data_IF_568186152439
#
_entry.id   IF_568186152439
#
_cell.length_a   1.000
_cell.length_b   1.000
_cell.length_c   1.000
_cell.angle_alpha   90.00
_cell.angle_beta   90.00
_cell.angle_gamma   90.00
#
_symmetry.space_group_name_H-M   'P 1'
#
loop_
_entity.id
_entity.type
_entity.pdbx_description
1 polymer ?
#
# COMPACT_ATOMS: atom_id res chain seq x y z
N UNK A 1 5.94 -21.48 7.47
CA UNK A 1 6.40 -20.50 8.56
C UNK A 1 5.91 -19.31 8.52
N UNK A 2 5.33 -19.00 9.59
CA UNK A 2 4.20 -18.18 10.03
C UNK A 2 4.81 -16.85 11.40
N UNK A 3 6.01 -17.24 11.35
CA UNK A 3 7.56 -16.06 11.95
C UNK A 3 7.37 -14.49 11.39
N UNK A 4 6.66 -13.66 12.03
CA UNK A 4 7.14 -12.76 11.17
C UNK A 4 7.78 -11.11 12.03
N UNK A 5 8.57 -10.36 11.78
CA UNK A 5 9.06 -9.47 12.84
C UNK A 5 9.27 -8.13 11.96
N UNK A 6 9.37 -7.53 12.94
CA UNK A 6 9.07 -6.08 12.28
C UNK A 6 10.59 -4.84 12.63
N UNK A 7 10.53 -4.32 11.17
CA UNK A 7 11.96 -3.29 11.70
C UNK A 7 11.75 -2.12 10.73
N UNK A 8 11.74 -0.90 11.36
CA UNK A 8 12.08 0.53 10.98
C UNK A 8 13.26 0.77 10.25
N UNK A 9 12.59 1.44 9.28
CA UNK A 9 13.55 1.88 8.30
C UNK A 9 13.66 3.63 8.09
N UNK A 10 14.49 4.22 7.89
CA UNK A 10 14.36 6.31 7.58
C UNK A 10 14.14 6.21 6.53
N UNK A 11 13.79 5.42 5.52
CA UNK A 11 13.43 5.74 3.86
C UNK A 11 14.08 4.45 2.99
N UNK A 12 13.04 5.07 1.76
CA UNK A 12 12.51 3.25 1.45
C UNK A 12 13.70 3.02 0.33
N UNK A 13 14.27 3.66 0.22
CA UNK A 13 15.86 3.13 -0.25
C UNK A 13 16.51 2.01 0.42
N UNK A 14 16.69 2.42 1.65
CA UNK A 14 16.46 0.77 2.83
C UNK A 14 16.26 -0.49 2.58
N UNK A 15 15.03 0.32 2.73
CA UNK A 15 13.78 -1.31 2.64
C UNK A 15 14.31 -1.84 1.10
N UNK A 16 14.25 -1.30 0.13
CA UNK A 16 14.66 -1.78 -1.33
C UNK A 16 16.17 -2.25 -0.88
N UNK A 17 17.41 -1.91 0.09
CA UNK A 17 18.39 -2.58 -0.20
C UNK A 17 18.13 -4.05 0.57
N UNK A 18 17.12 -3.91 1.82
CA UNK A 18 17.22 -5.03 1.99
C UNK A 18 16.52 -6.26 1.80
N UNK A 19 15.40 -5.99 0.87
CA UNK A 19 14.21 -6.60 -0.10
C UNK A 19 15.22 -7.36 -0.92
N UNK A 20 16.40 -6.75 -1.52
CA UNK A 20 17.76 -7.51 -2.35
C UNK A 20 18.58 -8.65 -1.70
N UNK A 21 19.31 -7.69 -0.24
CA UNK A 21 20.30 -8.55 0.48
C UNK A 21 18.84 -9.87 0.87
N UNK A 22 17.99 -10.17 1.48
CA UNK A 22 17.10 -10.98 1.71
C UNK A 22 16.65 -11.92 0.30
N UNK A 23 16.68 -11.36 -0.23
CA UNK A 23 16.30 -12.02 -1.96
C UNK A 23 14.68 -12.17 -1.48
N UNK A 24 14.47 -11.37 -0.71
CA UNK A 24 13.05 -11.75 -1.07
C UNK A 24 11.86 -11.29 -1.65
N UNK A 25 10.88 -13.04 -2.10
CA UNK A 25 9.87 -12.79 -3.43
C UNK A 25 9.20 -12.03 -3.72
N UNK A 26 8.90 -10.80 -2.61
CA UNK A 26 7.72 -10.20 -2.82
C UNK A 26 7.83 -9.03 -1.75
N UNK A 27 7.65 -8.22 -1.63
CA UNK A 27 7.27 -6.78 -0.75
C UNK A 27 5.70 -6.20 -1.34
N UNK A 28 5.12 -6.09 -0.20
CA UNK A 28 3.91 -5.16 -0.63
C UNK A 28 4.44 -4.15 0.19
N UNK A 29 3.67 -2.76 -0.52
CA UNK A 29 4.01 -1.54 -0.25
C UNK A 29 2.36 -0.53 0.28
N UNK A 30 2.38 -0.31 1.04
CA UNK A 30 0.73 0.50 1.26
C UNK A 30 0.83 1.80 0.86
N UNK A 31 1.27 1.93 -0.36
CA UNK A 31 1.20 3.26 -1.19
C UNK A 31 1.26 2.83 -3.08
N UNK A 32 0.64 4.24 -3.24
CA UNK A 32 0.33 4.12 -5.41
C UNK A 32 1.47 3.96 -5.82
N UNK A 33 1.83 3.08 -6.26
CA UNK A 33 2.80 2.95 -7.11
C UNK A 33 2.81 2.95 -8.64
N UNK A 34 1.59 2.64 -9.43
CA UNK A 34 1.43 2.75 -10.89
C UNK A 34 0.30 3.88 -10.84
N UNK A 35 0.90 4.96 -11.64
CA UNK A 35 0.11 6.54 -11.84
C UNK A 35 -0.42 6.15 -13.17
N UNK A 36 -1.29 6.45 -13.11
CA UNK A 36 -2.24 6.73 -14.92
C UNK A 36 -1.63 8.14 -14.93
N UNK A 37 -1.59 8.23 -16.50
CA UNK A 37 -1.34 9.24 -16.99
C UNK A 37 -2.30 10.50 -16.95
N UNK A 38 -3.75 10.18 -16.74
CA UNK A 38 -4.81 11.06 -16.46
C UNK A 38 -6.21 9.87 -16.12
N UNK A 39 -7.38 10.67 -15.81
CA UNK A 39 -8.41 9.80 -15.28
C UNK A 39 -7.75 9.30 -14.06
N UNK A 40 -8.51 8.34 -13.88
CA UNK A 40 -8.90 7.54 -12.30
C UNK A 40 -8.69 6.31 -13.00
N UNK A 41 -7.63 5.74 -12.12
CA UNK A 41 -6.80 4.08 -11.90
C UNK A 41 -7.81 3.29 -11.90
N UNK A 42 -8.45 1.87 -12.70
CA UNK A 42 -9.37 1.11 -12.82
C UNK A 42 -8.92 0.71 -11.63
N UNK A 43 -8.21 0.31 -10.95
CA UNK A 43 -7.62 -0.63 -9.75
C UNK A 43 -8.24 -0.03 -8.75
N UNK A 44 -8.51 1.53 -8.69
CA UNK A 44 -9.37 2.56 -7.79
C UNK A 44 -10.76 1.69 -7.76
N UNK A 45 -11.21 2.06 -8.82
CA UNK A 45 -12.35 1.92 -8.80
C UNK A 45 -13.05 0.38 -8.36
N UNK A 46 -12.21 -1.10 -8.57
CA UNK A 46 -12.60 -2.30 -8.18
C UNK A 46 -11.88 -2.26 -6.25
N UNK A 47 -11.14 -1.73 -6.14
CA UNK A 47 -10.75 -2.08 -4.43
C UNK A 47 -12.05 -0.93 -3.92
N UNK A 48 -12.19 0.00 -4.48
CA UNK A 48 -13.58 0.53 -3.54
C UNK A 48 -14.54 -0.03 -3.72
N UNK A 49 -15.13 -0.75 -4.65
CA UNK A 49 -16.21 -1.61 -4.50
C UNK A 49 -16.03 -2.73 -3.59
N UNK A 50 -15.13 -3.36 -3.23
CA UNK A 50 -14.40 -4.46 -2.36
C UNK A 50 -14.88 -3.83 -1.07
N UNK A 51 -14.03 -2.64 -0.66
CA UNK A 51 -14.39 -2.01 -0.06
C UNK A 51 -15.24 -1.14 0.85
N UNK A 52 -16.35 -1.25 -0.03
CA UNK A 52 -17.82 -0.90 0.39
C UNK A 52 -18.19 0.17 1.24
N UNK A 53 -18.35 0.54 2.63
CA UNK A 53 -18.47 1.24 3.32
C UNK A 53 -17.32 1.89 3.67
N UNK A 54 -16.53 1.47 3.54
CA UNK A 54 -15.09 1.56 4.06
C UNK A 54 -14.24 2.34 2.39
N UNK A 55 -14.67 2.33 1.55
CA UNK A 55 -14.09 3.12 0.46
C UNK A 55 -13.47 4.51 0.77
N UNK A 56 -14.02 5.27 1.58
CA UNK A 56 -13.47 6.46 2.14
C UNK A 56 -11.75 6.34 2.49
N UNK A 57 -11.40 5.26 2.84
CA UNK A 57 -9.78 4.78 3.27
C UNK A 57 -8.80 4.60 2.02
N UNK A 58 -9.24 4.77 0.75
CA UNK A 58 -8.92 4.47 -0.38
C UNK A 58 -8.83 5.52 -1.11
N UNK A 59 -7.43 6.55 -0.96
CA UNK A 59 -7.37 8.09 -1.69
C UNK A 59 -7.41 7.64 -3.12
N UNK A 60 -7.39 8.75 -3.96
CA UNK A 60 -7.50 8.72 -5.27
C UNK A 60 -6.25 8.29 -5.29
N UNK A 61 -5.56 7.47 -6.63
CA UNK A 61 -4.56 7.58 -7.35
C UNK A 61 -4.19 8.70 -8.32
N UNK A 62 -3.21 9.20 -7.76
CA UNK A 62 -3.08 11.03 -8.69
C UNK A 62 -2.61 10.36 -10.28
N UNK A 63 -2.99 10.82 -10.69
CA UNK A 63 -1.85 11.05 -12.12
C UNK A 63 -0.77 11.63 -12.05
N UNK A 64 0.40 10.76 -13.37
CA UNK A 64 1.91 10.97 -12.95
C UNK A 64 2.49 12.12 -13.01
N UNK A 65 1.44 13.11 -13.76
CA UNK A 65 1.69 14.99 -13.91
C UNK A 65 1.77 15.24 -12.57
N UNK A 66 1.09 14.89 -11.80
CA UNK A 66 1.39 16.14 -10.40
C UNK A 66 2.08 15.64 -9.55
N UNK A 67 2.59 14.77 -9.93
CA UNK A 67 4.24 14.28 -8.98
C UNK A 67 5.05 15.48 -8.77
N UNK A 68 5.07 16.30 -10.17
CA UNK A 68 5.88 17.31 -10.47
C UNK A 68 5.53 18.75 -10.11
N UNK A 69 4.58 18.98 -9.48
CA UNK A 69 4.22 19.76 -8.47
C UNK A 69 4.96 19.90 -7.54
N UNK A 70 5.37 21.22 -7.10
CA UNK A 70 6.00 22.07 -5.48
C UNK A 70 5.01 22.32 -4.52
N UNK A 71 3.99 22.34 -4.87
CA UNK A 71 2.93 22.93 -3.72
C UNK A 71 1.43 22.39 -4.12
N UNK A 72 0.30 22.96 -3.09
CA UNK A 72 -0.75 22.48 -3.38
C UNK A 72 -1.58 23.27 -4.18
N UNK A 73 -1.55 24.17 -4.44
CA UNK A 73 -2.18 24.96 -5.34
C UNK A 73 -1.87 24.67 -7.17
N UNK A 74 -0.25 23.98 -7.54
CA UNK A 74 -0.35 23.34 -8.23
C UNK A 74 -0.69 22.29 -8.52
N UNK A 75 -0.82 21.33 -7.65
CA UNK A 75 -1.00 19.91 -7.85
C UNK A 75 -2.66 20.01 -7.48
N UNK A 76 -3.24 20.59 -7.13
CA UNK A 76 -4.83 20.57 -7.32
C UNK A 76 -5.50 21.17 -8.63
N UNK A 77 -4.48 22.04 -9.46
CA UNK A 77 -4.80 22.45 -10.92
C UNK A 77 -4.82 21.34 -11.43
N UNK A 78 -3.56 21.18 -11.58
CA UNK A 78 -2.53 19.53 -12.48
C UNK A 78 -4.00 18.23 -12.15
N UNK A 79 -4.19 18.17 -10.99
CA UNK A 79 -4.84 17.09 -10.62
C UNK A 79 -6.37 17.35 -11.04
N UNK A 80 -7.17 18.98 -11.34
CA UNK A 80 -8.18 18.84 -11.75
C UNK A 80 -8.18 18.48 -13.92
N UNK A 81 -7.28 19.32 -13.94
CA UNK A 81 -6.82 19.23 -15.27
C UNK A 81 -6.81 17.77 -16.01
N UNK A 82 -5.88 16.87 -15.20
CA UNK A 82 -6.03 15.37 -15.56
C UNK A 82 -7.33 14.71 -15.16
N UNK A 83 -8.03 14.67 -14.40
CA UNK A 83 -9.08 14.12 -13.56
C UNK A 83 -10.67 14.52 -13.35
N UNK A 84 -10.62 16.15 -14.06
CA UNK A 84 -11.99 16.61 -13.47
C UNK A 84 -12.32 16.96 -11.94
N UNK A 85 -11.42 16.51 -11.14
CA UNK A 85 -11.69 16.82 -10.25
C UNK A 85 -10.25 16.86 -8.90
N UNK A 86 -10.71 17.72 -7.85
CA UNK A 86 -9.74 18.22 -6.94
C UNK A 86 -9.21 17.76 -6.50
N UNK A 87 -7.85 17.78 -5.52
CA UNK A 87 -7.41 16.76 -4.61
C UNK A 87 -7.30 17.34 -3.11
N UNK A 88 -7.36 16.41 -2.33
CA UNK A 88 -7.77 16.41 -0.85
C UNK A 88 -6.23 16.98 -0.24
N UNK A 89 -5.64 17.94 0.76
CA UNK A 89 -4.69 18.37 0.70
C UNK A 89 -4.10 16.72 1.95
N UNK A 90 -5.01 15.85 2.14
CA UNK A 90 -4.34 14.79 2.77
C UNK A 90 -3.46 13.79 1.46
N UNK A 91 -4.12 13.91 0.48
CA UNK A 91 -3.75 13.29 -1.02
C UNK A 91 -2.35 14.58 -1.39
N UNK A 92 -2.42 15.43 -1.45
CA UNK A 92 -1.61 16.15 -1.39
C UNK A 92 0.00 15.82 -0.61
N UNK A 93 -0.63 15.63 0.96
CA UNK A 93 1.15 15.38 1.91
C UNK A 93 1.36 13.40 0.94
N UNK A 94 0.91 13.15 0.56
CA UNK A 94 1.31 11.26 0.54
C UNK A 94 2.25 11.81 -0.81
N UNK A 95 2.00 13.01 -1.95
CA UNK A 95 2.75 13.16 -2.97
C UNK A 95 4.15 12.60 -3.01
N UNK A 96 5.03 13.60 -1.69
CA UNK A 96 6.59 13.00 -1.46
C UNK A 96 6.85 11.65 -1.38
N UNK A 97 5.78 10.78 -0.45
CA UNK A 97 6.12 9.81 -0.32
C UNK A 97 5.91 8.82 -1.38
N UNK A 98 4.68 8.92 -2.41
CA UNK A 98 4.77 8.42 -3.77
C UNK A 98 5.84 8.58 -4.30
N UNK A 99 6.49 9.57 -4.57
CA UNK A 99 7.51 9.98 -5.29
C UNK A 99 8.57 9.50 -4.93
N UNK A 100 9.13 9.36 -3.55
CA UNK A 100 9.83 8.63 -2.73
C UNK A 100 10.34 7.24 -2.99
N UNK A 101 8.86 6.33 -2.44
CA UNK A 101 9.09 4.82 -3.11
C UNK A 101 9.24 4.46 -4.62
N UNK A 102 8.83 4.80 -5.48
CA UNK A 102 8.43 5.28 -7.03
C UNK A 102 10.20 5.30 -7.48
N UNK A 103 10.90 6.30 -6.83
CA UNK A 103 12.27 6.33 -7.38
C UNK A 103 13.42 5.38 -6.88
N UNK A 104 13.17 5.12 -5.27
CA UNK A 104 13.86 3.90 -4.92
C UNK A 104 13.27 2.82 -5.67
N UNK A 105 12.24 2.17 -6.14
CA UNK A 105 12.17 0.94 -6.86
C UNK A 105 12.68 1.32 -8.30
N UNK A 106 12.60 2.81 -9.01
CA UNK A 106 12.92 2.57 -10.09
C UNK A 106 14.64 2.47 -10.04
N UNK A 107 14.90 2.60 -9.20
CA UNK A 107 16.62 3.00 -9.26
C UNK A 107 17.35 1.40 -8.65
N UNK A 108 16.37 0.14 -8.88
CA UNK A 108 16.02 -1.08 -8.71
C UNK A 108 16.67 -2.06 -9.75
N UNK A 109 17.80 -2.73 -10.17
CA UNK A 109 18.07 -3.57 -11.34
C UNK A 109 16.36 -4.03 -12.06
N UNK A 110 16.00 -4.89 -12.77
CA UNK A 110 14.21 -4.62 -13.26
C UNK A 110 14.14 -6.25 -12.46
N UNK A 111 14.53 -7.37 -12.48
CA UNK A 111 14.05 -8.28 -11.89
C UNK A 111 13.95 -7.89 -10.34
N UNK A 112 14.40 -6.92 -9.69
CA UNK A 112 14.18 -6.76 -8.06
C UNK A 112 12.91 -5.78 -8.13
N UNK A 113 12.40 -4.69 -9.30
CA UNK A 113 11.26 -3.87 -9.29
C UNK A 113 10.35 -4.93 -9.28
N UNK A 114 10.00 -6.18 -9.88
CA UNK A 114 9.36 -6.92 -10.00
C UNK A 114 8.36 -7.70 -9.08
N UNK A 115 9.69 -7.46 -7.97
CA UNK A 115 9.31 -7.77 -6.80
C UNK A 115 8.28 -7.01 -5.67
N UNK A 116 8.06 -5.61 -6.09
CA UNK A 116 7.46 -4.39 -5.86
C UNK A 116 5.88 -4.42 -5.97
N UNK A 117 5.03 -4.59 -5.25
CA UNK A 117 3.64 -4.94 -5.57
C UNK A 117 2.93 -3.48 -4.29
N UNK A 118 1.75 -3.27 -5.76
CA UNK A 118 1.19 -2.32 -4.41
C UNK A 118 -0.36 -3.12 -3.50
N UNK A 119 -0.27 -2.99 -2.09
CA UNK A 119 -1.26 -3.67 -1.72
C UNK A 119 -2.11 -2.46 -1.18
N UNK A 120 -3.44 -2.53 -0.45
CA UNK A 120 -3.98 -1.75 0.90
C UNK A 120 -4.80 -2.70 1.54
N UNK A 121 -3.48 -2.37 3.48
CA UNK A 121 -4.37 -3.06 4.50
C UNK A 121 -5.86 -3.34 4.67
N UNK A 122 -6.86 -2.28 4.25
CA UNK A 122 -7.98 -2.09 4.02
C UNK A 122 -8.30 -3.61 3.24
N UNK A 123 -8.20 -3.19 2.28
CA UNK A 123 -8.40 -4.29 1.13
C UNK A 123 -7.83 -5.41 1.73
N UNK A 124 -7.17 -5.69 1.89
CA UNK A 124 -6.44 -6.81 2.31
C UNK A 124 -7.25 -7.75 3.44
N UNK A 125 -7.60 -6.96 4.73
CA UNK A 125 -8.77 -7.64 5.55
C UNK A 125 -9.92 -7.61 4.75
N UNK A 126 -10.25 -6.30 4.31
CA UNK A 126 -12.25 -6.96 3.79
C UNK A 126 -12.05 -8.87 3.07
N UNK A 127 -10.58 -8.68 2.25
CA UNK A 127 -10.25 -10.31 1.35
C UNK A 127 -10.46 -11.25 2.10
N UNK A 128 -9.63 -10.74 3.15
CA UNK A 128 -9.58 -12.05 4.42
C UNK A 128 -10.54 -12.18 4.98
N UNK A 129 -11.76 -11.94 5.50
CA UNK A 129 -12.70 -11.35 6.04
C UNK A 129 -13.88 -11.99 5.93
N UNK A 130 -14.02 -11.32 4.23
CA UNK A 130 -15.19 -11.13 3.49
C UNK A 130 -16.05 -9.68 3.58
N UNK A 131 -16.02 -9.28 3.98
CA UNK A 131 -16.45 -7.81 4.67
C UNK A 131 -15.22 -7.20 5.28
N UNK A 132 -15.89 -5.27 4.94
CA UNK A 132 -14.97 -4.11 5.94
C UNK A 132 -14.90 -4.41 7.54
N UNK A 133 -13.80 -4.36 7.75
CA UNK A 133 -13.87 -4.13 9.44
C UNK A 133 -14.20 -2.56 10.06
N UNK A 134 -14.61 -2.82 11.17
CA UNK A 134 -14.56 -1.63 12.12
C UNK A 134 -13.27 -0.87 11.86
N UNK A 135 -13.45 0.85 12.25
CA UNK A 135 -12.60 1.37 12.10
C UNK A 135 -11.05 1.33 12.90
N UNK A 136 -9.75 1.22 12.00
CA UNK A 136 -8.52 0.78 13.28
C UNK A 136 -8.97 1.78 14.11
N UNK A 137 -9.05 3.14 14.31
CA UNK A 137 -9.09 4.42 15.40
C UNK A 137 -10.14 3.38 16.65
N UNK A 138 -10.64 2.72 16.71
CA UNK A 138 -11.48 2.14 17.46
C UNK A 138 -10.72 1.20 18.14
N UNK A 139 -10.89 0.90 19.25
CA UNK A 139 -10.40 -0.71 20.38
C UNK A 139 -10.89 -2.01 19.33
N UNK A 140 -12.44 -1.66 19.21
CA UNK A 140 -12.94 -2.49 18.63
C UNK A 140 -12.10 -3.23 17.65
N UNK A 141 -11.93 -2.03 16.52
CA UNK A 141 -11.59 -2.07 15.36
C UNK A 141 -9.65 -2.69 15.23
N UNK A 142 -9.14 -2.14 16.28
CA UNK A 142 -7.81 -2.77 16.37
C UNK A 142 -7.83 -4.46 16.71
N UNK A 143 -8.77 -4.60 17.75
CA UNK A 143 -8.94 -6.23 18.63
C UNK A 143 -9.42 -6.95 17.48
N UNK A 144 -10.31 -6.70 16.71
CA UNK A 144 -10.64 -7.41 15.35
C UNK A 144 -9.74 -7.74 14.25
N UNK A 145 -8.82 -6.34 13.86
CA UNK A 145 -7.39 -6.99 13.17
C UNK A 145 -6.32 -7.81 13.84
N UNK A 146 -6.36 -7.65 15.03
CA UNK A 146 -5.43 -8.59 15.55
C UNK A 146 -5.61 -9.69 15.84
N UNK A 147 -7.08 -10.48 15.92
CA UNK A 147 -8.07 -11.75 15.92
C UNK A 147 -7.80 -12.06 14.46
N UNK A 148 -7.81 -11.48 13.36
CA UNK A 148 -7.46 -11.81 12.48
C UNK A 148 -6.02 -11.97 11.47
N UNK A 149 -5.26 -11.67 12.30
CA UNK A 149 -3.90 -11.63 12.04
C UNK A 149 -3.64 -12.86 12.80
N UNK A 150 -4.19 -13.16 13.80
CA UNK A 150 -3.96 -14.55 14.66
C UNK A 150 -3.78 -15.58 14.19
N UNK A 151 -5.25 -15.46 13.19
CA UNK A 151 -5.06 -16.95 12.35
C UNK A 151 -4.39 -16.90 10.95
N UNK A 152 -3.10 -15.75 10.94
CA UNK A 152 -2.04 -15.68 10.00
C UNK A 152 -0.94 -16.04 10.62
N UNK A 153 -0.13 -15.21 11.55
CA UNK A 153 1.20 -15.51 12.21
C UNK A 153 0.84 -15.95 13.32
N UNK A 154 1.93 -16.49 14.15
CA UNK A 154 2.10 -17.21 15.46
C UNK A 154 1.28 -16.58 16.48
N UNK A 155 2.40 -15.04 16.67
CA UNK A 155 1.57 -13.82 17.64
C UNK A 155 2.25 -12.57 17.25
N UNK A 156 0.71 -11.50 16.57
CA UNK A 156 0.49 -10.47 16.29
C UNK A 156 0.83 -9.63 17.58
N UNK A 157 0.68 -9.77 18.67
CA UNK A 157 0.48 -9.24 19.87
C UNK A 157 2.30 -9.25 20.48
N UNK A 158 2.68 -10.51 20.03
CA UNK A 158 4.31 -10.27 20.47
C UNK A 158 4.94 -9.25 19.35
N UNK A 159 4.36 -9.36 17.98
CA UNK A 159 5.30 -8.65 16.73
C UNK A 159 4.53 -6.96 17.15
N UNK A 160 3.71 -6.83 17.53
CA UNK A 160 3.34 -5.62 18.12
C UNK A 160 4.41 -4.90 19.24
N UNK A 161 4.22 -5.48 20.15
CA UNK A 161 5.23 -5.90 21.63
C UNK A 161 6.76 -5.25 21.61
N UNK A 162 7.21 -5.72 20.28
CA UNK A 162 8.88 -5.56 19.56
C UNK A 162 9.01 -4.59 18.52
N UNK A 163 7.78 -3.86 18.50
CA UNK A 163 8.08 -2.86 17.39
C UNK A 163 8.46 -1.49 17.79
N UNK A 164 9.43 -0.78 17.32
CA UNK A 164 10.33 0.60 17.95
C UNK A 164 8.87 1.50 18.36
N UNK A 165 9.19 2.00 19.06
CA UNK A 165 8.88 2.98 20.02
C UNK A 165 7.72 3.95 19.09
N UNK A 166 8.84 4.81 18.06
CA UNK A 166 8.14 5.93 17.16
C UNK A 166 7.35 5.12 16.22
N UNK A 167 6.69 4.10 16.32
CA UNK A 167 5.50 3.05 15.36
C UNK A 167 4.12 3.25 15.73
N UNK A 168 3.40 3.63 15.40
CA UNK A 168 2.12 3.43 15.26
C UNK A 168 1.63 2.34 15.70
N UNK A 169 0.56 1.79 16.66
CA UNK A 169 0.29 -0.02 16.81
C UNK A 169 -0.75 -0.02 15.31
N UNK A 170 -1.03 0.83 14.55
CA UNK A 170 -2.08 0.80 13.59
C UNK A 170 -0.92 0.84 12.39
N UNK A 171 -0.22 0.88 12.30
CA UNK A 171 1.09 1.00 10.99
C UNK A 171 1.71 -0.13 11.10
N UNK A 172 2.21 -0.58 12.64
CA UNK A 172 2.56 -2.45 12.73
C UNK A 172 1.33 -3.20 11.89
N UNK A 173 -0.21 -3.40 12.09
CA UNK A 173 -0.76 -4.10 12.33
C UNK A 173 -1.09 -3.65 10.70
N UNK A 174 -1.03 -2.96 10.01
CA UNK A 174 -1.27 -2.75 8.25
C UNK A 174 0.19 -3.08 7.87
N UNK A 175 1.51 -3.12 7.91
CA UNK A 175 2.48 -3.36 7.35
C UNK A 175 2.11 -4.99 7.88
N UNK A 176 2.12 -5.80 8.63
CA UNK A 176 1.64 -7.24 8.55
C UNK A 176 0.67 -7.87 7.59
N UNK A 177 -0.57 -7.18 7.69
CA UNK A 177 -1.56 -7.15 6.49
C UNK A 177 -0.71 -7.33 4.91
N UNK A 178 -0.18 -6.18 4.64
CA UNK A 178 0.16 -5.83 3.40
C UNK A 178 1.20 -7.44 3.22
N UNK A 179 2.63 -7.33 4.22
CA UNK A 179 2.98 -8.50 3.95
C UNK A 179 2.52 -10.03 3.97
N UNK A 180 1.27 -9.95 4.45
CA UNK A 180 0.44 -11.25 3.79
C UNK A 180 -0.26 -11.18 2.71
N UNK A 181 -0.85 -10.06 1.89
CA UNK A 181 -1.00 -10.42 0.76
C UNK A 181 0.72 -10.55 -0.27
N UNK A 182 1.95 -9.72 0.07
CA UNK A 182 3.47 -9.89 -0.42
C UNK A 182 3.07 -11.89 -0.63
N UNK A 183 2.80 -13.02 0.71
CA UNK A 183 2.66 -14.08 0.53
C UNK A 183 2.10 -14.65 0.22
N UNK A 184 0.43 -14.00 -0.21
CA UNK A 184 -0.70 -14.67 -0.83
C UNK A 184 -0.20 -14.30 -2.60
N UNK A 185 0.44 -13.64 -2.80
CA UNK A 185 1.12 -13.41 -4.22
C UNK A 185 2.19 -14.34 -4.48
N UNK A 186 2.81 -14.48 -4.00
CA UNK A 186 3.85 -15.62 -4.33
C UNK A 186 3.45 -16.94 -4.24
N UNK A 187 2.57 -17.35 -3.40
CA UNK A 187 1.76 -18.27 -3.60
C UNK A 187 0.59 -18.65 -4.70
N UNK A 188 0.55 -17.94 -5.44
CA UNK A 188 -0.58 -17.81 -6.57
C UNK A 188 -2.31 -17.27 -5.55
N UNK A 189 -2.12 -16.96 -4.75
CA UNK A 189 -3.29 -16.95 -3.94
C UNK A 189 -4.00 -15.44 -3.86
N UNK A 190 -3.39 -14.62 -4.13
CA UNK A 190 -3.57 -12.95 -4.14
C UNK A 190 -4.92 -12.47 -4.72
N UNK A 191 -6.06 -12.24 -4.34
CA UNK A 191 -6.69 -11.30 -5.36
C UNK A 191 -6.31 -10.24 -5.84
N UNK A 192 -6.09 -9.63 -7.29
CA UNK A 192 -5.08 -8.84 -7.84
C UNK A 192 -6.46 -7.87 -8.63
N UNK A 193 -6.70 -7.09 -7.95
CA UNK A 193 -7.55 -5.85 -8.91
C UNK A 193 -6.47 -4.64 -10.10
N UNK A 194 -7.00 -4.96 -11.18
CA UNK A 194 -6.49 -4.03 -12.38
C UNK A 194 -5.36 -4.84 -12.62
N UNK A 195 -5.09 -4.21 -13.87
CA UNK A 195 -3.79 -4.97 -14.93
C UNK A 195 -3.38 -3.81 -15.55
N UNK A 196 -2.12 -4.30 -16.49
CA UNK A 196 -1.17 -3.45 -17.11
C UNK A 196 -0.97 -2.65 -16.41
N UNK A 197 0.61 -1.89 -16.60
CA UNK A 197 1.46 -1.06 -16.27
C UNK A 197 1.38 0.22 -16.92
N UNK A 198 1.97 1.40 -15.65
CA UNK A 198 2.08 2.72 -16.20
C UNK A 198 3.27 3.23 -17.36
N UNK A 199 3.81 4.73 -17.26
CA UNK A 199 4.56 4.94 -18.58
C UNK A 199 5.87 4.34 -17.82
N UNK A 200 6.42 4.30 -16.93
CA UNK A 200 7.34 3.97 -16.68
C UNK A 200 7.65 2.59 -15.76
N UNK A 201 6.54 1.68 -16.06
CA UNK A 201 6.75 0.23 -16.10
C UNK A 201 6.33 -0.15 -14.62
N UNK A 202 5.32 0.38 -13.79
CA UNK A 202 4.94 0.19 -12.97
C UNK A 202 3.54 -0.37 -12.77
N UNK A 203 3.04 -1.66 -12.12
CA UNK A 203 1.93 -2.35 -12.47
C UNK A 203 0.55 -1.40 -11.65
N UNK A 204 -0.53 -1.13 -12.70
CA UNK A 204 -1.26 -0.32 -12.33
C UNK A 204 -2.39 -0.89 -11.10
N UNK A 205 -2.29 -2.41 -10.91
CA UNK A 205 -2.85 -3.18 -9.89
C UNK A 205 -2.42 -3.04 -8.56
N UNK A 206 -3.51 -3.49 -7.42
CA UNK A 206 -3.62 -3.75 -6.10
C UNK A 206 -3.71 -5.40 -6.15
N UNK A 207 -2.64 -5.53 -4.96
CA UNK A 207 -2.97 -6.76 -4.53
C UNK A 207 -2.91 -7.20 -2.96
N UNK A 208 -4.28 -8.19 -2.86
CA UNK A 208 -4.73 -8.20 -1.53
C UNK A 208 -4.78 -10.05 -1.40
#
# INVERSE_FOLDING_TARGET
DTSCTTTQFEGFDDVVATARRLELQAVAVDMPMGLPSGGTRPSDALVRAVLGSRRSTLFPTPPAPVLAASHFDESNRLHREHTGQGMSKQAFNLLPAIAQVRRAVQAAPPQARRRFHEAHPETTFTVLTGSPLPSKKTAAGVGRRLQVLAELIDDPAAVLASAPPSCAADDVIDAIAVAWSARRHVAGLARVFGDGVDAEGFPLSVIA
#
